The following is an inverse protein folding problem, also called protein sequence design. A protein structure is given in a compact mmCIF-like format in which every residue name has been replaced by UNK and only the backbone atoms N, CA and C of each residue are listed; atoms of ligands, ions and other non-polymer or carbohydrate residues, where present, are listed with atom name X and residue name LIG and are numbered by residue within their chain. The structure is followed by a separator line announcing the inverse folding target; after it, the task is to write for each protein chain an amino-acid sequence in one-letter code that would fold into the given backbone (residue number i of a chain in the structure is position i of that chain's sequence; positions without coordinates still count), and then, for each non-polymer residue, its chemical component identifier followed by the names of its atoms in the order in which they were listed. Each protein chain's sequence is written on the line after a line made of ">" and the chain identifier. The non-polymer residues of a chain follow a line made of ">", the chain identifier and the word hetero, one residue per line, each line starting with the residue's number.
data_IF_097749703963
#
_entry.id   IF_097749703963
#
_cell.length_a   1.000
_cell.length_b   1.000
_cell.length_c   1.000
_cell.angle_alpha   90.00
_cell.angle_beta   90.00
_cell.angle_gamma   90.00
#
_symmetry.space_group_name_H-M   'P 1'
#
loop_
_entity.id
_entity.type
_entity.pdbx_description
1 polymer ?
#
# COMPACT_ATOMS: atom_id res chain seq x y z
N UNK A 1 20.97 6.86 -27.63
CA UNK A 1 21.07 5.42 -27.58
C UNK A 1 21.04 4.46 -26.74
N UNK A 2 19.30 4.32 -26.80
CA UNK A 2 18.44 3.76 -25.55
C UNK A 2 18.42 1.98 -25.70
N UNK A 3 18.70 1.86 -27.04
CA UNK A 3 18.87 0.42 -27.19
C UNK A 3 19.90 -0.28 -26.47
N UNK A 4 20.82 0.30 -26.46
CA UNK A 4 21.89 -0.48 -25.81
C UNK A 4 21.73 -0.85 -24.21
N UNK A 5 20.92 -0.28 -23.62
CA UNK A 5 20.78 0.23 -22.19
C UNK A 5 19.25 -0.98 -22.18
N UNK A 6 18.69 -1.68 -22.86
CA UNK A 6 17.71 -2.59 -22.98
C UNK A 6 18.80 -3.93 -22.86
N UNK A 7 19.88 -3.81 -23.56
CA UNK A 7 20.24 -5.23 -24.11
C UNK A 7 21.25 -5.45 -22.51
N UNK A 8 21.93 -4.88 -21.75
CA UNK A 8 22.30 -5.02 -20.31
C UNK A 8 21.08 -5.55 -19.24
N UNK A 9 20.10 -5.18 -19.65
CA UNK A 9 18.85 -5.42 -18.31
C UNK A 9 18.81 -7.36 -19.14
N UNK A 10 18.91 -7.67 -20.00
CA UNK A 10 18.98 -9.14 -20.27
C UNK A 10 20.14 -9.79 -20.67
N UNK A 11 21.58 -9.41 -20.65
CA UNK A 11 22.53 -9.78 -20.17
C UNK A 11 22.42 -10.90 -19.18
N UNK A 12 23.12 -12.34 -19.47
CA UNK A 12 23.08 -13.53 -18.32
C UNK A 12 23.56 -12.67 -17.04
N UNK A 13 24.32 -12.05 -17.05
CA UNK A 13 25.35 -11.95 -15.74
C UNK A 13 24.22 -10.67 -15.04
N UNK A 14 23.50 -9.95 -15.64
CA UNK A 14 21.96 -9.36 -14.68
C UNK A 14 21.05 -10.48 -13.86
N UNK A 15 20.60 -11.58 -15.00
CA UNK A 15 20.30 -12.37 -14.61
C UNK A 15 20.30 -13.67 -13.48
N UNK A 16 22.02 -13.70 -13.17
CA UNK A 16 22.43 -14.73 -11.78
C UNK A 16 21.41 -14.21 -10.66
N UNK A 17 20.69 -15.36 -10.32
CA UNK A 17 19.89 -15.23 -8.93
C UNK A 17 20.82 -15.23 -7.73
N UNK A 18 20.06 -13.99 -7.13
CA UNK A 18 20.55 -13.45 -5.97
C UNK A 18 20.08 -14.72 -4.41
N UNK A 19 21.38 -14.47 -3.51
CA UNK A 19 20.58 -15.09 -2.22
C UNK A 19 19.71 -14.34 -1.18
N UNK A 20 18.84 -13.82 -0.55
CA UNK A 20 18.52 -12.53 -0.10
C UNK A 20 19.34 -12.65 1.00
N UNK A 21 20.01 -13.50 1.66
CA UNK A 21 20.93 -13.59 2.82
C UNK A 21 22.27 -13.56 2.26
N UNK A 22 22.80 -14.29 1.60
CA UNK A 22 24.21 -13.48 1.23
C UNK A 22 23.84 -11.97 0.81
N UNK A 23 23.28 -11.47 0.10
CA UNK A 23 23.16 -10.10 -0.34
C UNK A 23 22.95 -9.29 1.18
N UNK A 24 22.31 -9.82 1.97
CA UNK A 24 22.28 -8.86 2.89
C UNK A 24 23.35 -8.40 3.61
N UNK A 25 24.28 -10.03 3.87
CA UNK A 25 25.27 -10.44 4.80
C UNK A 25 26.55 -9.22 4.11
N UNK A 26 26.43 -8.98 2.66
CA UNK A 26 27.64 -8.22 1.63
C UNK A 26 27.01 -6.88 1.84
N UNK A 27 26.13 -6.67 2.21
CA UNK A 27 25.83 -5.38 1.60
C UNK A 27 24.94 -4.36 2.94
N UNK A 28 24.59 -5.07 3.97
CA UNK A 28 24.24 -4.22 5.08
C UNK A 28 25.18 -3.57 5.82
N UNK A 29 24.60 -2.20 6.69
CA UNK A 29 25.24 -1.82 7.31
C UNK A 29 25.88 -1.92 8.51
N UNK A 30 24.83 -2.82 9.15
CA UNK A 30 25.33 -3.07 10.49
C UNK A 30 25.01 -5.46 10.08
N UNK A 31 26.08 -5.76 10.29
CA UNK A 31 26.03 -7.00 10.21
C UNK A 31 25.83 -8.15 11.14
N UNK A 32 26.09 -7.14 12.59
CA UNK A 32 25.96 -7.65 14.00
C UNK A 32 24.03 -8.05 14.24
N UNK A 33 23.54 -7.30 13.74
CA UNK A 33 22.05 -7.45 13.88
C UNK A 33 21.67 -8.76 12.68
N UNK A 34 22.54 -9.02 11.53
CA UNK A 34 22.22 -10.02 10.70
C UNK A 34 21.76 -10.97 11.02
N UNK A 35 22.65 -11.76 12.47
CA UNK A 35 22.05 -13.00 12.79
C UNK A 35 20.58 -13.25 13.88
N UNK A 36 20.31 -11.74 13.89
CA UNK A 36 19.48 -11.62 14.97
C UNK A 36 17.79 -11.98 14.17
N UNK A 37 17.78 -11.33 12.93
CA UNK A 37 16.85 -11.82 11.81
C UNK A 37 16.24 -13.00 11.72
N UNK A 38 14.89 -13.50 12.13
CA UNK A 38 14.02 -14.55 12.06
C UNK A 38 14.25 -14.86 10.60
N UNK A 39 14.68 -16.12 10.32
CA UNK A 39 14.30 -16.85 9.01
C UNK A 39 12.94 -16.32 8.10
N UNK A 40 11.96 -16.39 9.17
CA UNK A 40 10.70 -16.22 8.33
C UNK A 40 10.48 -14.74 7.90
N UNK A 41 11.53 -13.68 8.24
CA UNK A 41 11.48 -12.51 7.58
C UNK A 41 12.32 -12.92 6.23
N UNK A 42 12.78 -13.39 6.28
CA UNK A 42 14.07 -13.62 4.73
C UNK A 42 12.76 -14.31 3.89
N UNK A 43 12.48 -15.53 4.14
CA UNK A 43 11.32 -15.88 3.27
C UNK A 43 10.29 -15.15 2.87
N UNK A 44 9.38 -14.51 3.97
CA UNK A 44 8.71 -13.48 3.31
C UNK A 44 8.96 -12.56 2.04
N UNK A 45 10.26 -11.59 2.71
CA UNK A 45 10.80 -10.89 1.79
C UNK A 45 11.44 -11.23 0.37
N UNK A 46 11.57 -12.21 0.17
CA UNK A 46 11.72 -13.27 -0.85
C UNK A 46 10.68 -13.87 -1.72
N UNK A 47 9.45 -14.00 -0.94
CA UNK A 47 8.47 -14.10 -1.91
C UNK A 47 7.40 -13.25 -2.23
N UNK A 48 8.40 -11.88 -1.56
CA UNK A 48 7.68 -11.11 -2.01
C UNK A 48 8.30 -10.02 -3.11
N UNK A 49 9.48 -10.76 -3.34
CA UNK A 49 10.36 -9.62 -4.11
C UNK A 49 10.55 -10.98 -5.30
N UNK A 50 9.33 -12.22 -5.73
CA UNK A 50 9.35 -12.60 -6.69
C UNK A 50 9.76 -11.83 -8.00
N UNK A 51 10.49 -12.38 -8.46
CA UNK A 51 11.13 -12.02 -10.21
C UNK A 51 9.79 -11.69 -10.87
N UNK A 52 9.30 -13.01 -11.19
CA UNK A 52 7.60 -13.19 -11.53
C UNK A 52 7.10 -12.67 -10.80
N UNK A 53 6.01 -11.67 -11.35
CA UNK A 53 4.77 -10.59 -10.85
C UNK A 53 3.82 -11.50 -10.44
N UNK A 54 3.49 -13.05 -11.47
CA UNK A 54 2.45 -13.77 -11.41
C UNK A 54 2.67 -15.12 -10.31
N UNK A 55 4.02 -15.16 -9.65
CA UNK A 55 4.73 -15.86 -8.48
C UNK A 55 4.45 -15.21 -7.41
N UNK A 56 4.37 -13.86 -7.36
CA UNK A 56 4.43 -13.16 -6.36
C UNK A 56 3.62 -13.25 -5.25
N UNK A 57 3.27 -12.98 -4.06
CA UNK A 57 2.63 -13.17 -2.94
C UNK A 57 1.97 -12.17 -2.48
N UNK A 58 0.15 -12.57 -2.65
CA UNK A 58 -0.48 -10.70 -2.53
C UNK A 58 -0.45 -10.45 -1.22
N UNK A 59 -1.28 -9.47 -1.01
CA UNK A 59 -1.22 -8.61 0.22
C UNK A 59 -1.60 -9.61 1.44
N UNK A 60 -3.03 -10.28 1.27
CA UNK A 60 -3.90 -11.51 2.04
C UNK A 60 -2.31 -12.12 2.48
N UNK A 61 -2.16 -12.78 1.46
CA UNK A 61 -1.09 -14.10 1.80
C UNK A 61 0.05 -13.45 2.42
N UNK A 62 0.40 -12.75 2.32
CA UNK A 62 1.81 -11.68 3.12
C UNK A 62 1.42 -11.27 4.60
N UNK A 63 0.30 -10.69 4.74
CA UNK A 63 -0.03 -10.65 6.51
C UNK A 63 -0.89 -12.00 6.73
N UNK A 64 -1.15 -13.28 6.32
CA UNK A 64 -0.78 -15.03 6.62
C UNK A 64 0.28 -15.31 7.11
N UNK A 65 1.16 -14.72 7.01
CA UNK A 65 2.78 -15.44 6.82
C UNK A 65 3.48 -15.48 8.14
N UNK A 66 4.05 -16.91 8.42
CA UNK A 66 4.42 -17.29 9.52
C UNK A 66 5.46 -15.93 10.46
N UNK A 67 6.04 -15.11 9.69
CA UNK A 67 6.53 -14.06 10.63
C UNK A 67 5.46 -12.96 11.29
N UNK A 68 4.41 -13.14 10.75
CA UNK A 68 3.25 -12.39 11.78
C UNK A 68 2.61 -13.59 12.72
N UNK A 69 2.59 -14.46 12.51
CA UNK A 69 1.75 -15.37 13.33
C UNK A 69 2.14 -14.68 15.20
N UNK A 70 3.33 -14.53 15.39
CA UNK A 70 3.24 -13.52 16.99
C UNK A 70 2.05 -12.50 17.12
N UNK A 71 1.35 -11.92 15.81
CA UNK A 71 1.06 -10.43 16.08
C UNK A 71 -0.82 -11.42 15.90
N UNK A 72 -0.61 -12.03 15.26
CA UNK A 72 -2.00 -12.53 14.87
C UNK A 72 -3.04 -12.50 16.11
N UNK A 73 -2.43 -13.48 16.92
CA UNK A 73 -3.10 -13.31 18.40
C UNK A 73 -3.45 -11.52 18.68
N UNK A 74 -2.55 -10.72 18.76
CA UNK A 74 -2.78 -9.42 19.27
C UNK A 74 -3.93 -8.49 18.60
N UNK A 75 -3.83 -9.06 17.15
CA UNK A 75 -4.79 -8.33 16.52
C UNK A 75 -5.70 -8.54 16.55
N UNK A 76 -6.22 -10.10 16.71
CA UNK A 76 -7.68 -10.52 17.41
C UNK A 76 -7.94 -10.60 18.56
N UNK A 77 -7.22 -10.12 19.90
CA UNK A 77 -7.33 -9.72 20.99
C UNK A 77 -7.68 -8.43 20.85
N UNK A 78 -6.75 -7.90 19.61
CA UNK A 78 -7.64 -5.91 19.79
C UNK A 78 -9.13 -5.50 19.33
N UNK A 79 -9.12 -7.02 18.17
CA UNK A 79 -10.33 -6.80 17.36
C UNK A 79 -11.69 -6.98 18.58
N UNK A 80 -11.43 -8.08 19.16
CA UNK A 80 -12.41 -8.40 20.45
C UNK A 80 -12.94 -7.33 20.81
N UNK A 81 -11.79 -6.51 21.93
CA UNK A 81 -11.67 -5.37 22.71
C UNK A 81 -12.31 -4.09 21.91
N UNK A 82 -12.25 -4.16 20.79
CA UNK A 82 -12.66 -2.87 19.74
C UNK A 82 -14.63 -3.29 19.15
N UNK A 83 -14.68 -4.45 19.71
CA UNK A 83 -16.34 -4.67 19.30
C UNK A 83 -16.90 -3.77 20.44
N UNK A 84 -18.13 -3.02 19.53
CA UNK A 84 -19.15 -2.50 20.96
C UNK A 84 -19.89 -3.67 21.32
N UNK A 85 -19.96 -3.58 22.57
CA UNK A 85 -21.74 -4.19 23.11
C UNK A 85 -22.70 -4.22 22.36
N UNK A 86 -23.33 -5.24 22.30
CA UNK A 86 -24.72 -5.49 21.00
C UNK A 86 -25.39 -4.47 21.88
N UNK A 87 -25.32 -3.12 21.48
CA UNK A 87 -26.75 -2.38 21.74
C UNK A 87 -27.50 -2.91 20.76
N UNK A 88 -28.83 -3.61 21.66
CA UNK A 88 -29.89 -3.77 21.55
C UNK A 88 -30.24 -2.05 21.82
N UNK A 89 -30.36 -1.19 20.75
CA UNK A 89 -31.14 -0.25 20.01
C UNK A 89 -30.60 0.10 19.02
N UNK A 90 -31.88 0.03 18.04
CA UNK A 90 -31.66 0.50 16.59
C UNK A 90 -32.07 1.93 16.92
N UNK A 91 -31.53 3.00 16.53
CA UNK A 91 -32.26 4.05 16.11
C UNK A 91 -32.22 3.80 14.32
N UNK A 92 -33.33 4.11 13.91
CA UNK A 92 -33.50 3.64 12.14
C UNK A 92 -32.69 5.57 12.13
N UNK A 93 -32.30 5.36 10.84
CA UNK A 93 -31.86 6.17 9.82
C UNK A 93 -33.23 6.81 9.54
N UNK A 94 -32.85 8.46 9.84
CA UNK A 94 -34.23 9.15 9.67
C UNK A 94 -33.91 9.73 8.01
N UNK A 95 -34.90 9.26 7.09
CA UNK A 95 -35.35 9.21 5.91
C UNK A 95 -35.80 10.96 5.61
N UNK A 96 -34.77 11.68 5.62
CA UNK A 96 -34.82 13.38 5.48
C UNK A 96 -35.90 13.41 4.22
N UNK A 97 -36.73 13.84 4.50
CA UNK A 97 -37.99 14.35 3.20
C UNK A 97 -37.96 15.87 2.53
N UNK A 98 -37.52 16.07 1.76
CA UNK A 98 -37.25 17.40 0.69
C UNK A 98 -37.68 18.91 1.47
N UNK A 99 -37.03 19.12 1.47
CA UNK A 99 -37.09 20.69 1.31
C UNK A 99 -36.45 21.61 -0.03
N UNK A 100 -37.43 22.06 -0.55
CA UNK A 100 -37.87 22.71 -2.25
C UNK A 100 -38.12 24.31 -1.52
N UNK A 101 -36.76 25.37 -2.35
CA UNK A 101 -36.61 26.18 -1.38
C UNK A 101 -35.69 26.70 -2.69
N UNK A 102 -36.53 27.46 -3.84
CA UNK A 102 -37.09 28.92 -3.99
C UNK A 102 -35.42 30.04 -4.28
N UNK A 103 -35.57 30.43 -6.01
CA UNK A 103 -34.57 30.53 -6.49
C UNK A 103 -35.07 32.42 -6.27
N UNK A 104 -34.15 33.45 -5.63
CA UNK A 104 -34.30 34.66 -5.92
C UNK A 104 -33.05 35.60 -5.94
N UNK A 105 -33.15 36.42 -6.91
CA UNK A 105 -32.02 36.87 -7.62
C UNK A 105 -31.62 38.53 -6.94
N UNK A 106 -30.01 38.63 -6.98
CA UNK A 106 -29.22 39.09 -6.72
C UNK A 106 -28.44 39.57 -7.58
N UNK A 107 -29.03 41.11 -8.33
CA UNK A 107 -28.38 41.91 -9.44
C UNK A 107 -27.43 42.36 -8.76
N UNK A 108 -26.12 42.58 -9.65
CA UNK A 108 -25.31 43.47 -10.66
C UNK A 108 -24.01 43.76 -9.40
N UNK A 109 -23.00 43.48 -9.83
CA UNK A 109 -22.03 44.53 -9.85
C UNK A 109 -20.62 44.20 -10.67
N UNK A 110 -20.89 45.18 -11.70
CA UNK A 110 -19.16 45.13 -13.25
C UNK A 110 -18.37 45.20 -12.30
N UNK A 111 -17.30 44.77 -13.13
CA UNK A 111 -16.37 45.59 -13.84
C UNK A 111 -15.52 44.59 -14.88
N UNK A 112 -15.20 44.69 -15.99
CA UNK A 112 -14.59 43.79 -17.01
C UNK A 112 -13.17 44.12 -17.22
N UNK A 113 -11.87 43.13 -17.19
CA UNK A 113 -11.06 43.46 -18.39
C UNK A 113 -10.42 42.42 -19.26
N UNK A 114 -10.55 42.88 -20.24
CA UNK A 114 -9.36 43.07 -21.46
C UNK A 114 -9.00 41.65 -21.77
N UNK A 115 -9.02 41.10 -22.82
CA UNK A 115 -8.89 40.45 -24.25
C UNK A 115 -7.35 40.29 -24.41
N UNK A 116 -6.84 39.55 -24.84
CA UNK A 116 -5.30 39.30 -25.96
C UNK A 116 -5.21 37.58 -26.07
N UNK A 117 -6.05 38.08 -27.87
CA UNK A 117 -5.60 36.98 -28.93
C UNK A 117 -4.69 37.43 -29.72
N UNK A 118 -3.36 36.25 -29.75
CA UNK A 118 -2.61 37.10 -30.33
C UNK A 118 -2.63 35.34 -31.87
N UNK A 119 -2.68 35.54 -33.30
CA UNK A 119 -2.60 35.19 -33.96
C UNK A 119 -2.41 33.50 -34.23
#
# INVERSE_FOLDING_TARGET
>A
NISHCFQDLFDAKSLRSVDLREWCAANTRRPEFFKSIPDSLFDLVDKCLSVNPRCRITSEDALMHDFFAPCHDLIRQHRLARRPAPSNNLPCLPQDKSVKANESKRSSSTVPTTVNSVS
#
